data_IF_829476178949
#
_entry.id   IF_829476178949
#
_cell.length_a   1.000
_cell.length_b   1.000
_cell.length_c   1.000
_cell.angle_alpha   90.00
_cell.angle_beta   90.00
_cell.angle_gamma   90.00
#
_symmetry.space_group_name_H-M   'P 1'
#
loop_
_entity.id
_entity.type
_entity.pdbx_description
1 polymer ?
#
# COMPACT_ATOMS: atom_id res chain seq x y z
N UNK A 1 0.59 14.80 23.66
CA UNK A 1 2.15 15.43 23.29
C UNK A 1 2.24 14.20 22.20
N UNK A 2 2.39 12.99 23.07
CA UNK A 2 2.88 11.93 22.36
C UNK A 2 2.01 11.32 21.25
N UNK A 3 0.57 11.64 20.64
CA UNK A 3 -0.74 11.33 20.38
C UNK A 3 -0.56 12.59 18.84
N UNK A 4 -0.35 13.86 19.01
CA UNK A 4 0.01 14.34 18.27
C UNK A 4 1.33 14.02 16.93
N UNK A 5 2.53 13.87 17.96
CA UNK A 5 3.75 13.39 17.31
C UNK A 5 3.17 12.29 16.45
N UNK A 6 2.58 10.98 17.28
CA UNK A 6 2.07 9.68 16.19
C UNK A 6 1.10 10.20 14.94
N UNK A 7 0.27 11.64 15.13
CA UNK A 7 -0.01 11.93 14.32
C UNK A 7 1.02 12.71 12.38
N UNK A 8 1.66 13.25 13.24
CA UNK A 8 2.83 13.85 12.44
C UNK A 8 4.15 12.71 11.78
N UNK A 9 3.79 11.52 12.42
CA UNK A 9 4.68 10.73 11.62
C UNK A 9 4.06 9.39 11.13
N UNK A 10 2.69 9.73 10.99
CA UNK A 10 2.09 9.14 10.11
C UNK A 10 1.50 9.60 9.12
N UNK A 11 0.87 10.91 9.25
CA UNK A 11 1.67 12.21 7.88
C UNK A 11 2.73 11.91 6.99
N UNK A 12 3.83 12.37 7.60
CA UNK A 12 5.26 11.83 7.34
C UNK A 12 5.26 10.64 6.40
N UNK A 13 4.85 9.24 7.16
CA UNK A 13 4.43 8.09 6.28
C UNK A 13 3.95 8.27 5.26
N UNK A 14 2.96 8.48 5.42
CA UNK A 14 2.00 8.83 4.16
C UNK A 14 2.56 9.50 2.95
N UNK A 15 2.91 10.70 2.98
CA UNK A 15 4.30 11.57 2.43
C UNK A 15 5.17 10.64 1.98
N UNK A 16 5.87 10.29 2.34
CA UNK A 16 7.04 9.52 1.73
C UNK A 16 6.42 8.06 0.87
N UNK A 17 5.40 7.02 1.36
CA UNK A 17 4.93 6.43 0.84
C UNK A 17 4.27 6.66 -1.11
N UNK A 18 3.40 7.75 -0.77
CA UNK A 18 3.04 8.56 -1.75
C UNK A 18 3.84 8.90 -2.48
N UNK A 19 4.41 9.62 -2.37
CA UNK A 19 5.92 10.80 -3.15
C UNK A 19 6.50 9.24 -3.87
N UNK A 20 7.14 8.40 -3.25
CA UNK A 20 7.74 7.16 -3.70
C UNK A 20 7.20 6.83 -4.56
N UNK A 21 5.67 5.79 -4.58
CA UNK A 21 5.13 5.52 -5.56
C UNK A 21 4.65 6.23 -6.81
N UNK A 22 4.42 8.16 -6.46
CA UNK A 22 3.99 8.48 -7.50
C UNK A 22 5.25 8.74 -8.36
N UNK A 23 6.35 8.73 -7.81
CA UNK A 23 8.11 9.00 -8.61
C UNK A 23 8.26 7.54 -9.65
N UNK A 24 7.59 6.70 -8.85
CA UNK A 24 8.01 5.56 -9.75
C UNK A 24 6.79 5.67 -10.81
N UNK A 25 5.67 5.60 -10.52
CA UNK A 25 4.13 5.95 -11.38
C UNK A 25 4.53 7.28 -12.72
N UNK A 26 5.20 7.92 -11.91
CA UNK A 26 5.58 9.23 -13.65
C UNK A 26 6.82 8.55 -14.37
N UNK A 27 7.42 8.05 -13.45
CA UNK A 27 8.96 7.62 -14.56
C UNK A 27 8.58 5.88 -15.40
N UNK A 28 7.54 5.59 -15.30
CA UNK A 28 6.71 4.17 -15.82
C UNK A 28 7.23 4.28 -17.33
N UNK A 29 6.82 5.56 -18.20
CA UNK A 29 6.93 5.42 -19.32
C UNK A 29 8.58 4.65 -20.02
N UNK A 30 9.37 5.22 -19.24
CA UNK A 30 11.31 4.49 -19.07
C UNK A 30 11.68 3.42 -18.33
N UNK A 31 10.83 2.94 -17.36
CA UNK A 31 11.02 1.66 -16.59
C UNK A 31 10.22 0.61 -17.11
N UNK A 32 9.17 1.07 -17.50
CA UNK A 32 7.86 0.01 -17.49
C UNK A 32 7.06 0.15 -16.34
N UNK A 33 5.95 -0.79 -16.46
CA UNK A 33 4.71 -0.64 -15.51
C UNK A 33 4.84 -1.79 -14.42
N UNK A 34 5.83 -2.77 -14.87
CA UNK A 34 6.72 -3.98 -14.06
C UNK A 34 6.94 -3.53 -12.80
N UNK A 35 7.60 -2.64 -13.01
CA UNK A 35 8.67 -2.32 -11.63
C UNK A 35 7.53 -1.30 -10.61
N UNK A 36 6.65 -0.99 -11.27
CA UNK A 36 5.29 -0.37 -10.24
C UNK A 36 4.58 -1.45 -9.58
N UNK A 37 4.22 -2.58 -10.36
CA UNK A 37 3.64 -3.73 -9.82
C UNK A 37 4.47 -4.38 -8.87
N UNK A 38 6.04 -4.48 -8.88
CA UNK A 38 6.50 -5.23 -7.86
C UNK A 38 7.06 -4.39 -6.58
N UNK A 39 6.86 -3.08 -6.76
CA UNK A 39 7.06 -2.20 -5.71
C UNK A 39 5.47 -2.43 -4.99
N UNK A 40 4.27 -2.22 -5.55
CA UNK A 40 3.06 -2.84 -5.02
C UNK A 40 3.00 -3.88 -3.86
N UNK A 41 3.92 -4.89 -4.77
CA UNK A 41 3.80 -6.38 -4.15
C UNK A 41 4.37 -6.08 -3.06
N UNK A 42 5.52 -5.83 -2.86
CA UNK A 42 6.85 -6.13 -1.75
C UNK A 42 6.09 -5.46 -0.85
N UNK A 43 5.36 -4.08 -1.05
CA UNK A 43 4.54 -3.42 0.02
C UNK A 43 3.53 -3.41 0.66
N UNK A 44 2.44 -4.88 -0.16
CA UNK A 44 1.51 -5.41 0.70
C UNK A 44 2.10 -6.20 1.47
N UNK A 45 3.24 -6.98 1.10
CA UNK A 45 3.69 -7.82 2.90
C UNK A 45 3.62 -7.11 3.83
N UNK A 46 4.82 -5.54 3.98
CA UNK A 46 4.49 -4.70 4.86
C UNK A 46 2.99 -4.60 5.49
N UNK A 47 2.19 -3.57 4.58
CA UNK A 47 1.24 -3.51 4.83
C UNK A 47 0.18 -4.17 5.49
N UNK A 48 0.80 -5.91 5.14
CA UNK A 48 -0.48 -6.70 6.33
C UNK A 48 0.23 -6.97 7.65
N UNK A 49 1.39 -6.91 7.97
CA UNK A 49 2.51 -7.28 8.78
C UNK A 49 1.88 -5.87 9.90
N UNK A 50 2.23 -4.71 9.01
CA UNK A 50 2.09 -3.14 10.14
C UNK A 50 0.63 -3.47 10.43
N UNK A 51 -0.66 -3.81 9.75
CA UNK A 51 -1.92 -3.91 10.00
C UNK A 51 -2.42 -4.99 11.17
N UNK A 52 -1.21 -5.67 10.99
CA UNK A 52 -1.43 -6.94 12.82
C UNK A 52 -1.03 -6.84 13.62
N UNK A 53 -0.09 -6.41 13.46
CA UNK A 53 0.89 -6.22 14.78
C UNK A 53 1.36 -4.19 15.52
N UNK A 54 1.01 -3.46 14.95
CA UNK A 54 1.36 -1.92 14.55
C UNK A 54 -0.08 -1.36 15.10
N UNK A 55 0.10 -0.95 16.13
CA UNK A 55 -0.91 -0.29 16.54
C UNK A 55 -0.86 1.42 17.16
N UNK A 56 -1.36 2.70 17.04
CA UNK A 56 -0.64 3.63 17.06
C UNK A 56 -1.93 4.66 17.57
N UNK A 57 -1.84 5.20 18.78
CA UNK A 57 -2.83 5.99 19.25
C UNK A 57 -2.54 7.31 18.70
N UNK A 58 -4.17 7.32 18.37
CA UNK A 58 -4.22 9.30 17.90
C UNK A 58 -4.99 9.96 18.57
N UNK A 59 -5.31 11.31 18.84
CA UNK A 59 -6.16 12.19 19.27
C UNK A 59 -7.62 11.56 18.92
N UNK A 60 -8.14 12.37 20.19
CA UNK A 60 -9.87 11.76 19.87
C UNK A 60 -10.11 9.91 20.49
N UNK A 61 -8.89 9.47 21.03
CA UNK A 61 -8.87 7.67 21.64
C UNK A 61 -9.14 6.94 20.28
N UNK A 62 -8.84 7.62 19.31
CA UNK A 62 -8.51 6.78 17.70
C UNK A 62 -7.49 5.48 18.01
N UNK A 63 -7.22 4.65 17.48
CA UNK A 63 -6.51 3.49 17.55
C UNK A 63 -6.22 2.93 16.28
N UNK A 64 -5.39 3.21 15.32
CA UNK A 64 -4.81 3.16 14.24
C UNK A 64 -4.07 2.52 13.82
N UNK A 65 -4.03 1.53 12.73
CA UNK A 65 -2.59 1.10 11.93
C UNK A 65 -1.72 1.45 10.80
N UNK A 66 -0.82 2.24 10.40
CA UNK A 66 -0.50 2.79 9.79
C UNK A 66 -0.64 2.05 8.25
N UNK A 67 -0.71 0.67 8.37
CA UNK A 67 -0.44 -0.58 7.49
C UNK A 67 -2.12 -0.26 6.80
N UNK A 68 -3.04 -0.60 7.64
CA UNK A 68 -4.57 -0.28 7.06
C UNK A 68 -4.74 1.18 6.52
N UNK A 69 -4.37 1.89 7.34
CA UNK A 69 -4.68 3.71 6.99
C UNK A 69 -3.84 4.30 5.83
N UNK A 70 -3.02 3.73 5.93
CA UNK A 70 -1.59 4.58 4.80
C UNK A 70 -1.32 3.50 4.21
N UNK A 71 -0.74 2.42 4.13
CA UNK A 71 -0.13 2.07 2.95
C UNK A 71 -1.16 1.44 2.48
N UNK A 72 -2.91 0.20 2.68
CA UNK A 72 -3.84 0.02 2.05
C UNK A 72 -4.50 1.22 1.22
N UNK A 73 -4.95 2.30 1.79
CA UNK A 73 -5.42 3.66 1.44
C UNK A 73 -4.73 4.18 0.67
N UNK A 74 -3.35 3.89 0.31
CA UNK A 74 -2.56 4.55 -0.81
C UNK A 74 -2.43 3.69 -1.64
N UNK A 75 -2.53 2.26 -1.58
CA UNK A 75 -2.31 1.23 -2.46
C UNK A 75 -3.77 1.21 -3.30
N UNK A 76 -4.75 1.49 -2.67
CA UNK A 76 -5.67 1.91 -3.85
C UNK A 76 -6.28 2.68 -4.25
N UNK A 77 -5.49 3.87 -3.73
CA UNK A 77 -5.61 5.45 -4.68
C UNK A 77 -4.51 5.04 -5.66
N UNK A 78 -3.36 4.30 -5.85
CA UNK A 78 -2.33 4.04 -6.98
C UNK A 78 -3.12 2.93 -8.21
N UNK A 79 -3.80 1.97 -7.65
CA UNK A 79 -4.31 1.07 -8.30
C UNK A 79 -5.95 1.89 -9.56
N UNK A 80 -6.25 2.77 -8.39
CA UNK A 80 -7.31 4.37 -9.23
C UNK A 80 -6.39 4.81 -9.56
N UNK A 81 -5.52 5.23 -9.56
CA UNK A 81 -4.58 6.26 -10.39
C UNK A 81 -3.87 5.25 -11.77
N UNK A 82 -3.61 4.29 -11.08
CA UNK A 82 -3.14 3.31 -12.68
C UNK A 82 -4.38 2.96 -13.60
N UNK A 83 -5.77 2.77 -13.13
CA UNK A 83 -6.98 2.90 -13.72
C UNK A 83 -7.42 3.77 -15.05
N UNK A 84 -6.96 4.93 -14.19
CA UNK A 84 -7.58 6.30 -14.84
C UNK A 84 -6.45 6.43 -16.14
N UNK A 85 -5.01 5.97 -15.57
CA UNK A 85 -4.37 6.31 -17.07
C UNK A 85 -3.37 5.43 -18.03
N UNK A 86 -3.99 4.33 -17.31
CA UNK A 86 -3.60 2.96 -18.53
C UNK A 86 -4.51 1.65 -19.26
N UNK A 87 -5.92 2.11 -18.31
CA UNK A 87 -7.54 1.15 -18.75
C UNK A 87 -7.26 0.05 -17.77
N UNK A 88 -8.44 -0.45 -17.84
CA UNK A 88 -8.66 -1.52 -17.29
C UNK A 88 -8.00 -2.71 -17.02
N UNK A 89 -7.70 -2.60 -18.45
CA UNK A 89 -7.11 -4.12 -18.78
C UNK A 89 -5.62 -4.08 -18.32
N UNK A 90 -4.98 -2.87 -17.65
CA UNK A 90 -3.74 -3.76 -17.08
C UNK A 90 -3.83 -3.79 -15.61
N UNK A 91 -4.64 -2.81 -15.05
CA UNK A 91 -5.04 -2.67 -13.70
C UNK A 91 -5.67 -4.19 -12.92
N UNK A 92 -6.39 -4.80 -14.12
CA UNK A 92 -6.05 -6.20 -13.68
C UNK A 92 -5.39 -6.74 -13.17
N UNK A 93 -4.14 -7.26 -14.20
CA UNK A 93 -3.05 -7.55 -13.17
C UNK A 93 -2.61 -7.96 -12.21
N UNK A 94 -2.35 -6.95 -11.30
CA UNK A 94 -1.94 -6.24 -9.95
C UNK A 94 -3.06 -6.93 -9.07
N UNK A 95 -4.32 -6.92 -9.85
CA UNK A 95 -5.45 -7.36 -8.56
C UNK A 95 -6.07 -8.94 -8.41
N UNK A 96 -5.35 -9.39 -10.07
CA UNK A 96 -5.46 -10.60 -9.57
C UNK A 96 -4.20 -11.45 -8.88
N UNK A 97 -3.20 -11.05 -9.29
CA UNK A 97 -1.70 -10.96 -8.42
C UNK A 97 -1.87 -10.93 -7.08
N UNK A 98 -2.47 -10.03 -6.34
CA UNK A 98 -2.29 -9.80 -5.02
C UNK A 98 -3.74 -11.16 -4.47
N UNK A 99 -4.77 -11.36 -5.65
CA UNK A 99 -6.04 -12.01 -5.03
C UNK A 99 -5.48 -13.99 -4.99
N UNK A 100 -4.48 -14.04 -5.83
CA UNK A 100 -4.00 -15.55 -6.01
C UNK A 100 -2.93 -15.60 -4.81
N UNK A 101 -1.96 -14.64 -4.96
CA UNK A 101 -0.94 -14.23 -3.52
C UNK A 101 -1.21 -14.44 -2.06
N UNK A 102 -2.30 -14.07 -2.27
CA UNK A 102 -3.20 -14.17 -0.60
C UNK A 102 -3.96 -15.51 -0.66
N UNK A 103 -4.72 -15.83 -1.72
CA UNK A 103 -4.77 -17.32 -0.96
C UNK A 103 -4.35 -18.65 -1.35
N UNK A 104 -3.20 -18.81 -2.02
CA UNK A 104 -1.71 -19.55 -1.89
C UNK A 104 -0.93 -19.24 -0.47
N UNK A 105 -0.93 -17.65 -0.03
CA UNK A 105 -0.60 -17.43 1.46
C UNK A 105 -1.50 -18.31 2.61
N UNK A 106 -3.00 -17.95 2.43
CA UNK A 106 -3.84 -18.54 3.23
C UNK A 106 -3.66 -20.20 3.12
N UNK A 107 -3.32 -20.94 2.07
CA UNK A 107 -3.47 -22.48 1.70
C UNK A 107 -2.34 -22.86 2.40
N UNK A 108 -1.60 -22.12 2.42
CA UNK A 108 0.75 -22.31 2.63
C UNK A 108 0.18 -22.32 4.09
N UNK A 109 -0.26 -21.20 5.03
CA UNK A 109 -0.46 -20.80 6.59
C UNK A 109 -1.03 -22.38 7.04
N UNK A 110 -1.79 -22.96 6.21
CA UNK A 110 -2.56 -24.24 7.20
C UNK A 110 -1.82 -25.50 6.68
N UNK A 111 -0.24 -25.64 6.33
CA UNK A 111 0.07 -26.54 6.01
C UNK A 111 1.46 -26.37 6.70
#
# INVERSE_FOLDING_TARGET
MLETNNALLLVGDAALYFTALAALFRVRKRIGLGAFFCALGVMHFLETYLASYFYVALPLGIVTSPGSTVLFTGKLMMLLLLYIREDAVVVRQPIYGLLFGNVLLFALAFV
#
